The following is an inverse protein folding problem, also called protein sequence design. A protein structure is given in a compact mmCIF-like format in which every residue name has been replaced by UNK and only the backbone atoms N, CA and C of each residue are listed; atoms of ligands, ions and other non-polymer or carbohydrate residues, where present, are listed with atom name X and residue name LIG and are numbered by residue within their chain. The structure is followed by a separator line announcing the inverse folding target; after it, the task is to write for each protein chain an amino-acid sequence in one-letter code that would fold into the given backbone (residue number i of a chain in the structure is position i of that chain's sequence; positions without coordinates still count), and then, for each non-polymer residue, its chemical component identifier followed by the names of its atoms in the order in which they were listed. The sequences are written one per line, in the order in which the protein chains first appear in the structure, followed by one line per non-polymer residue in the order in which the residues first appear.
data_IF_975837335945
#
_entry.id   IF_975837335945
#
_cell.length_a   1.000
_cell.length_b   1.000
_cell.length_c   1.000
_cell.angle_alpha   90.00
_cell.angle_beta   90.00
_cell.angle_gamma   90.00
#
_symmetry.space_group_name_H-M   'P 1'
#
loop_
_entity.id
_entity.type
_entity.pdbx_description
1 polymer ?
#
# COMPACT_ATOMS: atom_id res chain seq x y z
N UNK A 1 -19.62 -7.96 -41.15
CA UNK A 1 -18.35 -6.76 -40.59
C UNK A 1 -18.59 -6.90 -38.90
N UNK A 2 -20.10 -7.14 -38.27
CA UNK A 2 -19.91 -6.79 -36.76
C UNK A 2 -19.00 -8.12 -35.81
N UNK A 3 -18.54 -9.12 -36.05
CA UNK A 3 -18.11 -9.87 -35.29
C UNK A 3 -16.54 -8.96 -34.78
N UNK A 4 -16.26 -8.15 -35.66
CA UNK A 4 -14.69 -7.91 -35.09
C UNK A 4 -14.92 -6.98 -34.30
N UNK A 5 -16.13 -5.94 -34.35
CA UNK A 5 -16.59 -5.02 -33.35
C UNK A 5 -16.84 -6.06 -31.74
N UNK A 6 -17.67 -6.89 -32.29
CA UNK A 6 -17.83 -7.29 -30.55
C UNK A 6 -16.37 -8.27 -29.49
N UNK A 7 -15.59 -8.81 -30.90
CA UNK A 7 -14.16 -8.83 -30.23
C UNK A 7 -13.30 -7.54 -29.75
N UNK A 8 -13.10 -6.50 -30.04
CA UNK A 8 -12.83 -5.11 -29.58
C UNK A 8 -13.81 -4.86 -28.76
N UNK A 9 -14.60 -5.01 -28.35
CA UNK A 9 -15.36 -4.66 -27.17
C UNK A 9 -14.79 -5.49 -25.80
N UNK A 10 -14.83 -6.86 -26.75
CA UNK A 10 -14.50 -7.62 -25.69
C UNK A 10 -12.79 -7.75 -24.78
N UNK A 11 -11.96 -7.51 -25.72
CA UNK A 11 -10.63 -6.95 -25.50
C UNK A 11 -10.55 -5.74 -24.32
N UNK A 12 -11.24 -4.91 -24.84
CA UNK A 12 -11.53 -3.15 -23.94
C UNK A 12 -11.44 -3.67 -22.88
N UNK A 13 -12.42 -4.48 -22.51
CA UNK A 13 -13.36 -5.15 -21.24
C UNK A 13 -12.44 -5.50 -20.53
N UNK A 14 -11.94 -6.32 -21.05
CA UNK A 14 -10.33 -7.11 -20.27
C UNK A 14 -9.23 -6.46 -19.95
N UNK A 15 -8.94 -5.66 -21.07
CA UNK A 15 -8.02 -4.51 -20.46
C UNK A 15 -8.58 -3.56 -19.41
N UNK A 16 -9.49 -3.36 -19.48
CA UNK A 16 -9.91 -2.40 -18.57
C UNK A 16 -10.26 -3.28 -16.96
N UNK A 17 -10.94 -4.77 -17.32
CA UNK A 17 -11.32 -5.47 -16.02
C UNK A 17 -9.30 -5.46 -14.88
N UNK A 18 -8.66 -5.26 -15.77
CA UNK A 18 -6.83 -5.49 -15.40
C UNK A 18 -6.57 -4.58 -14.68
N UNK A 19 -7.42 -2.98 -14.83
CA UNK A 19 -6.92 -1.89 -14.60
C UNK A 19 -7.68 -1.62 -12.91
N UNK A 20 -8.80 -2.42 -12.95
CA UNK A 20 -9.56 -2.28 -11.99
C UNK A 20 -9.20 -2.55 -10.38
N UNK A 21 -8.01 -3.48 -10.72
CA UNK A 21 -7.28 -3.96 -9.34
C UNK A 21 -6.18 -3.43 -8.70
N UNK A 22 -6.75 -2.27 -8.32
CA UNK A 22 -5.31 -1.25 -7.66
C UNK A 22 -5.54 -1.96 -5.74
N UNK A 23 -4.20 -2.34 -5.46
CA UNK A 23 -4.20 -2.66 -4.32
C UNK A 23 -4.57 -1.40 -3.01
N UNK A 24 -5.76 -1.45 -2.93
CA UNK A 24 -6.14 -0.63 -1.60
C UNK A 24 -4.88 -0.20 -0.22
N UNK A 25 -4.45 0.51 -0.86
CA UNK A 25 -3.43 0.77 0.77
C UNK A 25 -3.42 1.94 1.53
N UNK A 26 -3.71 1.87 2.70
CA UNK A 26 -3.64 2.61 3.72
C UNK A 26 -2.61 3.20 3.88
N UNK A 27 -2.16 4.19 5.21
CA UNK A 27 -1.03 4.93 5.58
C UNK A 27 -1.46 5.09 6.49
N UNK A 28 -0.86 4.51 8.12
CA UNK A 28 -0.97 4.43 9.44
C UNK A 28 0.11 5.03 9.78
N UNK A 29 -0.04 6.52 10.70
CA UNK A 29 0.90 7.29 11.68
C UNK A 29 0.90 6.26 13.15
N UNK A 30 2.27 6.11 13.64
CA UNK A 30 2.31 5.47 14.53
C UNK A 30 2.91 6.58 15.71
N UNK A 31 2.74 7.65 16.42
CA UNK A 31 3.43 7.93 17.08
C UNK A 31 4.13 7.41 18.16
N UNK A 32 5.18 8.29 19.03
CA UNK A 32 6.32 7.86 19.72
C UNK A 32 6.84 6.86 19.93
N UNK A 33 7.09 5.84 18.53
CA UNK A 33 8.05 5.22 18.71
C UNK A 33 9.78 5.64 19.16
N UNK A 34 10.12 5.07 20.45
CA UNK A 34 11.25 5.75 20.84
C UNK A 34 12.03 5.27 19.78
N UNK A 35 12.56 4.16 19.07
CA UNK A 35 13.51 4.15 17.93
C UNK A 35 13.26 3.66 16.51
N UNK A 36 13.28 4.69 15.81
CA UNK A 36 12.96 5.00 14.50
C UNK A 36 13.68 4.04 13.38
N UNK A 37 13.11 2.96 12.88
CA UNK A 37 14.15 2.01 12.02
C UNK A 37 13.03 0.39 12.35
N UNK A 38 14.58 -0.35 13.07
CA UNK A 38 13.96 -1.90 12.82
C UNK A 38 12.61 -1.75 14.21
N UNK A 39 12.23 -0.90 14.80
CA UNK A 39 11.09 -1.36 15.72
C UNK A 39 10.15 -0.93 15.10
N UNK A 40 10.32 0.20 14.27
CA UNK A 40 8.99 0.78 13.63
C UNK A 40 8.47 -0.51 12.33
N UNK A 41 9.36 -1.75 11.49
CA UNK A 41 8.80 -2.06 10.71
C UNK A 41 8.03 -3.20 11.58
N UNK A 42 9.09 -3.84 13.06
CA UNK A 42 8.31 -4.99 13.62
C UNK A 42 7.05 -4.34 14.50
N UNK A 43 6.75 -3.39 15.19
CA UNK A 43 5.94 -2.77 15.13
C UNK A 43 4.17 -2.82 14.13
N UNK A 44 4.73 -2.19 13.02
CA UNK A 44 3.64 -2.41 11.92
C UNK A 44 3.28 -3.68 11.69
N UNK A 45 4.59 -4.48 11.50
CA UNK A 45 3.95 -6.33 11.12
C UNK A 45 3.51 -7.12 12.69
N UNK A 46 3.49 -6.66 14.04
CA UNK A 46 2.65 -7.09 15.00
C UNK A 46 1.35 -6.60 14.92
N UNK A 47 1.07 -5.44 14.53
CA UNK A 47 -0.64 -4.62 14.93
C UNK A 47 -0.98 -4.98 13.65
N UNK A 48 -0.35 -5.23 12.50
CA UNK A 48 -1.08 -5.32 11.11
C UNK A 48 -0.77 -6.32 10.21
N UNK A 49 -1.72 -7.29 9.86
CA UNK A 49 -1.47 -7.81 8.98
C UNK A 49 -1.18 -7.43 7.53
N UNK A 50 -0.49 -7.36 6.42
CA UNK A 50 -0.32 -7.34 4.79
C UNK A 50 0.24 -5.85 4.99
N UNK A 51 1.48 -5.98 6.24
CA UNK A 51 2.69 -4.57 5.94
C UNK A 51 3.03 -4.51 4.52
N UNK A 52 2.93 -3.63 3.46
CA UNK A 52 3.63 -3.70 2.45
C UNK A 52 5.39 -2.94 2.90
N UNK A 53 4.77 -1.90 3.59
CA UNK A 53 6.31 -0.68 4.19
C UNK A 53 5.96 -0.16 4.91
N UNK A 54 6.95 0.15 6.02
CA UNK A 54 7.58 0.32 7.16
C UNK A 54 8.59 1.50 6.77
N UNK A 55 8.30 3.15 7.26
CA UNK A 55 9.48 3.84 7.32
C UNK A 55 9.13 5.38 8.32
N UNK A 56 10.21 5.86 8.56
CA UNK A 56 10.47 6.75 9.36
C UNK A 56 10.09 8.10 9.04
N UNK A 57 9.29 9.09 9.54
CA UNK A 57 9.06 10.54 8.97
C UNK A 57 9.87 11.65 10.10
N UNK A 58 10.60 12.47 9.93
CA UNK A 58 11.30 13.24 11.45
C UNK A 58 13.01 13.59 11.06
N UNK A 59 13.51 14.66 11.72
CA UNK A 59 14.81 15.70 11.29
C UNK A 59 15.28 14.85 12.41
N UNK A 60 15.01 14.29 13.56
CA UNK A 60 15.60 13.45 14.84
C UNK A 60 14.82 12.23 15.39
N UNK A 61 15.67 11.70 15.59
CA UNK A 61 15.64 10.51 16.84
C UNK A 61 14.40 10.54 17.79
N UNK A 62 14.48 11.72 18.24
CA UNK A 62 13.56 11.93 19.63
C UNK A 62 12.08 12.65 18.88
N UNK A 63 11.67 12.95 17.69
CA UNK A 63 10.76 13.48 17.33
C UNK A 63 10.51 12.71 15.90
N UNK A 64 10.79 11.36 15.47
CA UNK A 64 10.50 11.19 14.49
C UNK A 64 9.14 9.95 15.14
N UNK A 65 8.44 9.92 13.43
CA UNK A 65 7.10 9.04 13.57
C UNK A 65 7.45 7.88 12.80
N UNK A 66 7.02 6.57 13.16
CA UNK A 66 6.64 5.34 12.12
C UNK A 66 5.46 5.66 11.37
N UNK A 67 5.79 5.53 10.19
CA UNK A 67 4.43 5.12 9.43
C UNK A 67 4.30 3.84 8.84
N UNK A 68 3.88 3.45 8.63
CA UNK A 68 2.84 1.89 8.07
C UNK A 68 2.38 1.90 7.06
N UNK A 69 2.40 1.47 5.84
CA UNK A 69 1.76 1.42 4.39
C UNK A 69 1.29 -0.25 5.05
N UNK A 70 -0.26 -0.39 4.97
CA UNK A 70 -1.04 -1.77 4.86
C UNK A 70 -2.11 -1.83 3.64
N UNK A 71 -1.98 -2.85 3.01
CA UNK A 71 -2.53 -2.95 2.03
C UNK A 71 -3.45 -4.64 1.75
N UNK A 72 -4.38 -3.72 1.27
CA UNK A 72 -5.36 -5.35 1.44
C UNK A 72 -5.10 -6.20 0.14
#
# INVERSE_FOLDING_TARGET
MERKTILLCLMVLMLLGNCIHAEHCETLNVPDVPLCGMVCRYWCESTRRHVKKAYCIGKSLLHSHCICVVCD
#
